data_IF_561628886964
#
_entry.id   IF_561628886964
#
_cell.length_a   1.000
_cell.length_b   1.000
_cell.length_c   1.000
_cell.angle_alpha   90.00
_cell.angle_beta   90.00
_cell.angle_gamma   90.00
#
_symmetry.space_group_name_H-M   'P 1'
#
loop_
_entity.id
_entity.type
_entity.pdbx_description
1 polymer ?
#
# COMPACT_ATOMS: atom_id res chain seq x y z
N UNK A 1 24.52 -9.46 -8.54
CA UNK A 1 24.32 -8.19 -7.69
C UNK A 1 22.75 -7.88 -7.42
N UNK A 2 22.20 -8.06 -5.73
CA UNK A 2 21.06 -8.36 -6.03
C UNK A 2 20.54 -6.79 -5.41
N UNK A 3 19.81 -5.99 -6.27
CA UNK A 3 19.21 -4.78 -5.98
C UNK A 3 17.93 -5.36 -4.79
N UNK A 4 18.69 -4.69 -3.45
CA UNK A 4 17.21 -4.66 -2.93
C UNK A 4 16.42 -3.99 -3.15
N UNK A 5 14.61 -4.03 -3.06
CA UNK A 5 13.69 -2.64 -3.70
C UNK A 5 14.05 -1.66 -2.56
N UNK A 6 13.72 -0.12 -2.51
CA UNK A 6 14.31 0.36 -1.65
C UNK A 6 12.93 0.76 -1.02
N UNK A 7 12.35 -0.26 0.02
CA UNK A 7 10.57 -0.01 0.65
C UNK A 7 11.10 1.81 1.35
N UNK A 8 10.14 2.15 0.48
CA UNK A 8 10.17 3.69 0.94
C UNK A 8 9.33 3.60 1.93
N UNK A 9 9.94 3.82 3.63
CA UNK A 9 9.31 3.48 5.09
C UNK A 9 8.39 5.08 5.23
N UNK A 10 7.04 5.07 5.24
CA UNK A 10 6.33 5.90 5.23
C UNK A 10 5.25 6.33 6.23
N UNK A 11 5.67 5.69 7.55
CA UNK A 11 4.69 6.49 8.98
C UNK A 11 5.58 5.79 9.71
N UNK A 12 5.18 6.38 11.43
CA UNK A 12 5.57 6.48 12.99
C UNK A 12 4.65 6.59 13.42
N UNK A 13 4.71 5.47 14.09
CA UNK A 13 3.21 4.69 15.53
C UNK A 13 3.81 4.15 16.35
N UNK A 14 3.15 4.95 17.95
CA UNK A 14 3.49 3.79 18.99
C UNK A 14 2.61 3.07 19.43
N UNK A 15 2.77 1.69 19.16
CA UNK A 15 1.65 0.83 19.46
C UNK A 15 2.08 -0.30 20.46
N UNK A 16 1.27 -0.32 21.53
CA UNK A 16 1.69 -0.99 22.86
C UNK A 16 -0.15 -1.87 22.88
N UNK A 17 -0.68 -1.67 21.72
CA UNK A 17 -2.20 -2.20 21.65
C UNK A 17 -2.74 -3.15 20.00
N UNK A 18 -1.93 -3.04 19.35
CA UNK A 18 -2.34 -3.57 18.06
C UNK A 18 -1.94 -5.10 17.88
N UNK A 19 -2.98 -5.78 17.97
CA UNK A 19 -2.89 -6.96 18.26
C UNK A 19 -2.36 -7.70 16.21
N UNK A 20 -1.99 -8.96 16.18
CA UNK A 20 -1.74 -9.83 14.76
C UNK A 20 -3.03 -10.20 14.32
N UNK A 21 -4.10 -9.71 14.91
CA UNK A 21 -5.28 -9.60 13.66
C UNK A 21 -5.71 -8.58 13.27
N UNK A 22 -5.87 -7.40 13.87
CA UNK A 22 -5.73 -6.25 13.87
C UNK A 22 -4.64 -5.47 12.53
N UNK A 23 -3.59 -6.01 12.79
CA UNK A 23 -2.51 -5.62 11.88
C UNK A 23 -3.09 -6.26 10.21
N UNK A 24 -3.28 -7.62 10.36
CA UNK A 24 -4.01 -8.76 9.37
C UNK A 24 -5.78 -7.50 8.99
N UNK A 25 -6.19 -7.23 9.48
CA UNK A 25 -7.77 -6.41 9.32
C UNK A 25 -7.13 -5.48 8.27
N UNK A 26 -6.45 -4.55 9.13
CA UNK A 26 -5.53 -3.65 8.06
C UNK A 26 -4.80 -3.67 6.84
N UNK A 27 -4.18 -4.96 6.54
CA UNK A 27 -3.40 -4.96 5.47
C UNK A 27 -4.72 -5.63 4.22
N UNK A 28 -5.61 -6.32 4.70
CA UNK A 28 -6.59 -6.93 3.79
C UNK A 28 -7.52 -5.67 3.45
N UNK A 29 -7.63 -4.75 4.53
CA UNK A 29 -8.43 -3.35 3.99
C UNK A 29 -7.67 -2.69 3.28
N UNK A 30 -6.73 -2.11 3.32
CA UNK A 30 -5.88 -1.24 2.52
C UNK A 30 -5.42 -2.01 1.27
N UNK A 31 -5.24 -3.26 1.36
CA UNK A 31 -4.95 -3.82 -0.16
C UNK A 31 -5.78 -3.43 -1.11
N UNK A 32 -7.87 -4.03 -0.29
CA UNK A 32 -8.48 -3.99 -1.43
C UNK A 32 -8.91 -2.73 -1.74
N UNK A 33 -8.85 -1.45 -1.13
CA UNK A 33 -8.83 0.37 -1.32
C UNK A 33 -7.73 0.52 -2.48
N UNK A 34 -6.26 -0.02 -2.36
CA UNK A 34 -5.29 0.29 -3.09
C UNK A 34 -5.73 -0.23 -4.48
N UNK A 35 -6.36 -1.71 -4.55
CA UNK A 35 -6.40 -2.70 -6.03
C UNK A 35 -7.60 -1.54 -6.40
N UNK A 36 -8.72 -1.26 -5.45
CA UNK A 36 -9.91 -0.82 -6.25
C UNK A 36 -9.34 0.76 -6.89
N UNK A 37 -8.91 1.41 -6.34
CA UNK A 37 -8.24 2.52 -6.86
C UNK A 37 -7.20 2.35 -7.71
N UNK A 38 -6.36 1.48 -7.70
CA UNK A 38 -5.60 1.38 -9.46
C UNK A 38 -6.42 0.49 -10.51
N UNK A 39 -7.13 -0.02 -10.17
CA UNK A 39 -8.06 -0.61 -11.05
C UNK A 39 -9.22 0.43 -11.69
N UNK A 40 -9.81 1.67 -10.77
CA UNK A 40 -10.48 2.33 -11.46
C UNK A 40 -9.71 3.23 -12.22
N UNK A 41 -8.42 3.57 -12.31
CA UNK A 41 -8.29 4.17 -12.89
C UNK A 41 -7.40 3.69 -14.42
N UNK A 42 -7.24 2.66 -14.35
CA UNK A 42 -6.45 2.01 -15.51
C UNK A 42 -7.32 0.92 -16.21
N UNK A 43 -7.21 1.21 -17.40
CA UNK A 43 -8.30 0.65 -18.49
C UNK A 43 -8.16 -0.89 -18.58
N UNK A 44 -9.65 -1.16 -18.89
CA UNK A 44 -9.91 -3.04 -18.75
C UNK A 44 -8.57 -3.62 -19.56
N UNK A 45 -8.27 -4.63 -18.95
CA UNK A 45 -7.24 -5.43 -19.42
C UNK A 45 -5.66 -5.61 -19.23
N UNK A 46 -5.77 -4.68 -17.90
CA UNK A 46 -4.40 -4.20 -17.25
C UNK A 46 -4.70 -5.08 -16.51
N UNK A 47 -3.34 -5.98 -16.35
CA UNK A 47 -2.83 -6.59 -15.22
C UNK A 47 -2.51 -5.54 -13.94
N UNK A 48 -2.84 -5.87 -13.07
CA UNK A 48 -2.47 -5.13 -11.63
C UNK A 48 -2.25 -6.46 -10.32
N UNK A 49 -1.01 -5.91 -9.48
CA UNK A 49 -0.29 -6.78 -8.87
C UNK A 49 -0.62 -5.99 -7.41
N UNK A 50 -0.76 -6.37 -6.42
CA UNK A 50 -0.39 -5.64 -4.82
C UNK A 50 -0.11 -6.41 -4.43
N UNK A 51 1.41 -5.76 -3.38
CA UNK A 51 1.87 -6.86 -2.62
C UNK A 51 1.49 -6.03 -1.16
N UNK A 52 1.07 -5.89 -0.41
CA UNK A 52 0.77 -4.99 0.80
C UNK A 52 1.35 -5.73 2.23
N UNK A 53 2.27 -5.29 2.77
CA UNK A 53 2.21 -5.82 4.33
C UNK A 53 2.90 -4.90 5.47
N UNK A 54 2.30 -5.14 6.73
CA UNK A 54 2.71 -4.42 7.74
C UNK A 54 3.40 -4.95 8.69
N UNK A 55 4.34 -4.08 9.00
CA UNK A 55 5.54 -4.57 9.81
C UNK A 55 5.69 -4.11 11.06
N UNK A 56 5.64 -4.34 12.37
CA UNK A 56 6.47 -3.96 13.61
C UNK A 56 7.84 -4.30 14.16
N UNK A 57 8.32 -3.00 13.89
CA UNK A 57 9.89 -2.98 14.47
C UNK A 57 9.74 -2.04 15.54
N UNK A 58 9.85 -2.91 16.90
CA UNK A 58 10.20 -2.22 18.05
C UNK A 58 8.84 -1.32 18.21
N UNK A 59 9.04 -0.03 18.94
CA UNK A 59 7.75 0.27 18.89
C UNK A 59 6.99 1.01 17.48
N UNK A 60 7.16 1.16 16.39
CA UNK A 60 6.84 1.25 15.05
C UNK A 60 6.09 0.32 14.29
N UNK A 61 5.10 0.44 13.45
CA UNK A 61 4.66 0.04 12.63
C UNK A 61 5.24 0.38 11.12
N UNK A 62 5.58 0.05 10.14
CA UNK A 62 6.15 0.07 8.77
C UNK A 62 4.91 -0.61 7.88
N UNK A 63 4.26 0.05 7.29
CA UNK A 63 3.65 -0.11 5.78
C UNK A 63 4.61 -0.74 4.49
N UNK A 64 4.73 -1.71 4.29
CA UNK A 64 5.80 -2.31 3.26
C UNK A 64 4.28 -1.54 2.07
N UNK A 65 4.52 -1.28 0.75
CA UNK A 65 4.10 -1.37 -0.48
C UNK A 65 5.18 -1.87 -1.74
N UNK A 66 3.91 -2.70 -2.31
CA UNK A 66 4.81 -3.29 -3.69
C UNK A 66 3.69 -3.57 -4.67
N UNK A 67 3.72 -2.32 -5.67
CA UNK A 67 2.61 -2.43 -6.59
C UNK A 67 3.28 -2.43 -7.72
N UNK A 68 2.71 -3.55 -8.58
CA UNK A 68 3.10 -3.17 -10.32
C UNK A 68 1.69 -3.32 -10.94
N UNK A 69 1.72 -2.78 -12.28
CA UNK A 69 0.48 -2.31 -12.96
C UNK A 69 1.84 -2.73 -14.40
N UNK A 70 0.63 -3.46 -15.55
CA UNK A 70 1.08 -3.60 -16.36
C UNK A 70 -0.28 -3.85 -17.53
N UNK A 71 -0.21 -3.68 -18.93
CA UNK A 71 -0.91 -3.74 -20.18
C UNK A 71 -0.12 -3.02 -21.33
N UNK A 72 -1.64 -3.35 -22.34
CA UNK A 72 -0.98 -3.14 -23.82
C UNK A 72 -1.02 -1.28 -24.21
N UNK A 73 -1.26 -0.61 -23.36
CA UNK A 73 -1.78 0.84 -23.25
C UNK A 73 -0.34 1.76 -22.73
N UNK A 74 0.31 0.69 -22.42
CA UNK A 74 1.74 1.61 -22.22
C UNK A 74 1.97 3.27 -22.88
N UNK A 75 1.49 2.93 -23.70
CA UNK A 75 1.91 4.54 -24.39
C UNK A 75 1.01 5.72 -24.31
N UNK A 76 -0.27 5.25 -23.96
CA UNK A 76 -1.47 5.99 -23.64
C UNK A 76 -1.61 6.27 -21.97
N UNK A 77 -1.32 5.71 -21.23
CA UNK A 77 -1.45 5.86 -19.68
C UNK A 77 0.06 5.88 -18.93
N UNK A 78 -0.10 6.52 -18.29
CA UNK A 78 1.04 6.47 -17.39
C UNK A 78 0.80 5.73 -15.94
N UNK A 79 1.07 4.57 -16.42
CA UNK A 79 1.51 3.76 -15.43
C UNK A 79 2.40 3.88 -14.19
N UNK A 80 3.30 4.30 -14.32
CA UNK A 80 4.50 5.03 -13.04
C UNK A 80 3.29 6.23 -12.15
N UNK A 81 3.09 6.99 -12.98
CA UNK A 81 2.03 7.91 -12.01
C UNK A 81 0.91 7.02 -11.24
N UNK A 82 0.22 6.57 -12.07
CA UNK A 82 -0.87 5.97 -11.65
C UNK A 82 -0.78 4.97 -10.06
N UNK A 83 0.64 4.36 -10.16
CA UNK A 83 1.15 3.69 -8.90
C UNK A 83 2.13 5.18 -7.94
N UNK A 84 2.27 5.59 -8.74
CA UNK A 84 2.87 6.71 -7.42
C UNK A 84 0.86 7.26 -6.61
N UNK A 85 0.42 7.43 -7.09
CA UNK A 85 -0.82 8.29 -6.88
C UNK A 85 -1.84 6.79 -5.80
N UNK A 86 -1.18 5.55 -6.05
CA UNK A 86 -1.74 4.78 -5.56
C UNK A 86 -0.95 4.58 -3.99
N UNK A 87 0.29 4.52 -4.32
CA UNK A 87 1.06 4.67 -3.15
C UNK A 87 0.51 6.07 -2.33
N UNK A 88 0.77 7.20 -2.52
CA UNK A 88 0.03 8.53 -1.36
C UNK A 88 -1.29 8.01 -0.99
N UNK A 89 -2.40 7.14 -1.79
CA UNK A 89 -3.77 6.90 -1.71
C UNK A 89 -3.91 6.11 -0.58
N UNK A 90 -2.78 5.29 -1.16
CA UNK A 90 -2.75 3.87 0.77
C UNK A 90 -2.30 4.32 1.69
N UNK A 91 -1.35 5.38 2.08
CA UNK A 91 -1.18 6.25 3.21
C UNK A 91 -2.03 6.86 3.88
N UNK A 92 -3.00 7.77 2.81
CA UNK A 92 -4.13 8.80 3.69
C UNK A 92 -4.66 7.45 4.25
N UNK A 93 -4.94 6.42 3.57
CA UNK A 93 -6.56 5.33 4.15
C UNK A 93 -5.89 4.12 5.01
N UNK A 94 -4.38 3.92 5.01
CA UNK A 94 -3.53 3.35 6.34
C UNK A 94 -3.72 4.71 7.54
N UNK A 95 -3.25 5.72 7.63
CA UNK A 95 -3.14 7.03 8.63
C UNK A 95 -4.72 7.38 8.80
N UNK A 96 -5.65 7.15 8.08
CA UNK A 96 -7.21 6.82 8.96
C UNK A 96 -7.29 5.71 9.47
N UNK A 97 -7.15 4.22 9.04
CA UNK A 97 -7.00 3.19 9.69
C UNK A 97 -6.23 3.02 11.19
N UNK A 98 -5.55 3.37 10.99
CA UNK A 98 -4.70 3.96 12.46
C UNK A 98 -5.15 4.64 13.61
N UNK A 99 -5.60 5.58 12.97
CA UNK A 99 -5.68 6.72 13.63
C UNK A 99 -6.70 6.51 14.96
N UNK A 100 -7.66 5.28 14.56
CA UNK A 100 -8.39 4.90 15.74
C UNK A 100 -7.94 4.49 16.87
N UNK A 101 -6.49 3.99 16.97
CA UNK A 101 -5.93 3.31 17.37
C UNK A 101 -4.59 4.27 18.15
N UNK A 102 -4.46 5.14 17.71
CA UNK A 102 -3.76 6.26 18.19
C UNK A 102 -4.69 6.74 19.51
N UNK A 103 -4.50 6.51 20.46
CA UNK A 103 -5.07 7.09 21.90
C UNK A 103 -4.07 8.56 22.18
#
# INVERSE_FOLDING_TARGET
MASQPAGRQLGRIRLNEVSLDVMESIVLRLDNEVFEYISSKLPKGSNVNTVISIELEGDHLNLKLDLEASGPFGDLYDYEQILQDAINHARVVFEKLIEKYRS
#
